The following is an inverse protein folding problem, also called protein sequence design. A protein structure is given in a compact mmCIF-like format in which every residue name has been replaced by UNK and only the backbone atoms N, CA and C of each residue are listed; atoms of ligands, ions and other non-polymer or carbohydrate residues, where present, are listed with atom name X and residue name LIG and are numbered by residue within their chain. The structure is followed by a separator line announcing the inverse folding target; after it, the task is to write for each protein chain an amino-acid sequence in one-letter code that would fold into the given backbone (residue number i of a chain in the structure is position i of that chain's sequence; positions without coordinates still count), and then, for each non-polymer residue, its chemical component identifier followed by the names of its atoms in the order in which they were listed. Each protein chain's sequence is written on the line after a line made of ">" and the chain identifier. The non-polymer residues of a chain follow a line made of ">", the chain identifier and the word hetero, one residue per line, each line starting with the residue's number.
data_IF_015511392549
#
_entry.id   IF_015511392549
#
_cell.length_a   1.000
_cell.length_b   1.000
_cell.length_c   1.000
_cell.angle_alpha   90.00
_cell.angle_beta   90.00
_cell.angle_gamma   90.00
#
_symmetry.space_group_name_H-M   'P 1'
#
loop_
_entity.id
_entity.type
_entity.pdbx_description
1 polymer ?
#
# COMPACT_ATOMS: atom_id res chain seq x y z
N UNK A 1 36.83 32.37 -47.73
CA UNK A 1 36.51 32.77 -46.48
C UNK A 1 35.31 33.50 -46.16
N UNK A 2 34.25 33.02 -45.24
CA UNK A 2 34.05 31.79 -44.27
C UNK A 2 32.70 31.48 -43.60
N UNK A 3 32.22 30.34 -43.53
CA UNK A 3 31.44 29.79 -42.63
C UNK A 3 30.01 30.89 -42.33
N UNK A 4 28.73 30.09 -42.64
CA UNK A 4 27.92 30.20 -41.18
C UNK A 4 26.11 29.07 -41.81
N UNK A 5 26.98 27.95 -41.86
CA UNK A 5 26.01 26.66 -41.83
C UNK A 5 25.93 26.42 -40.79
N UNK A 6 24.54 27.16 -40.64
CA UNK A 6 24.06 27.36 -39.02
C UNK A 6 23.18 25.98 -39.21
N UNK A 7 23.71 24.61 -38.90
CA UNK A 7 22.61 23.26 -38.77
C UNK A 7 22.47 23.38 -37.50
N UNK A 8 21.15 23.71 -37.84
CA UNK A 8 19.97 23.42 -36.58
C UNK A 8 19.66 22.09 -36.45
N UNK A 9 20.72 21.91 -35.77
CA UNK A 9 20.31 20.36 -35.20
C UNK A 9 19.14 20.32 -34.21
N UNK A 10 17.80 19.67 -34.74
CA UNK A 10 17.22 19.63 -33.78
C UNK A 10 16.91 18.32 -33.06
N UNK A 11 17.32 18.37 -31.95
CA UNK A 11 17.46 17.54 -31.16
C UNK A 11 16.35 16.99 -30.78
N UNK A 12 15.53 15.77 -31.63
CA UNK A 12 14.37 15.33 -30.92
C UNK A 12 14.45 14.14 -30.25
N UNK A 13 15.27 15.02 -28.52
CA UNK A 13 14.73 13.92 -27.30
C UNK A 13 13.42 13.08 -27.47
N UNK A 14 13.27 12.20 -28.03
CA UNK A 14 11.93 11.04 -28.16
C UNK A 14 12.43 10.55 -26.46
N UNK A 15 11.69 11.10 -25.61
CA UNK A 15 11.55 10.54 -24.36
C UNK A 15 10.72 9.17 -24.54
N UNK A 16 11.23 8.57 -25.09
CA UNK A 16 10.96 7.48 -24.57
C UNK A 16 10.45 7.04 -22.74
N UNK A 17 9.20 7.41 -22.77
CA UNK A 17 8.06 7.63 -21.50
C UNK A 17 7.99 5.65 -21.22
N UNK A 18 9.30 5.02 -20.26
CA UNK A 18 9.23 3.98 -20.21
C UNK A 18 8.16 4.07 -19.07
N UNK A 19 6.77 2.80 -19.58
CA UNK A 19 5.49 3.25 -19.20
C UNK A 19 5.62 2.02 -17.68
N UNK A 20 6.29 2.90 -16.05
CA UNK A 20 6.40 2.28 -15.20
C UNK A 20 4.80 1.74 -14.88
N UNK A 21 4.57 1.01 -14.96
CA UNK A 21 3.67 0.16 -14.30
C UNK A 21 3.59 -0.16 -12.62
N UNK A 22 2.99 1.15 -11.95
CA UNK A 22 2.99 0.79 -10.55
C UNK A 22 2.49 -0.98 -10.01
N UNK A 23 3.29 -1.38 -9.46
CA UNK A 23 2.60 -2.60 -8.72
C UNK A 23 2.08 -2.57 -6.92
N UNK A 24 1.02 -3.02 -6.89
CA UNK A 24 0.32 -2.70 -5.50
C UNK A 24 -0.34 -4.16 -5.11
N UNK A 25 0.16 -4.34 -3.97
CA UNK A 25 -0.76 -5.23 -2.81
C UNK A 25 -2.34 -4.59 -3.65
N UNK A 26 -3.00 -6.30 -3.64
CA UNK A 26 -4.49 -6.07 -4.01
C UNK A 26 -4.92 -7.27 -2.82
N UNK A 27 -5.79 -6.54 -1.85
CA UNK A 27 -6.33 -7.68 -1.03
C UNK A 27 -7.62 -6.85 -0.50
N UNK A 28 -8.41 -7.43 -0.43
CA UNK A 28 -9.99 -7.10 0.56
C UNK A 28 -10.83 -7.87 1.50
N UNK A 29 -11.24 -6.72 2.57
CA UNK A 29 -12.14 -7.76 3.36
C UNK A 29 -13.57 -6.75 3.51
N UNK A 30 -14.56 -7.84 3.13
CA UNK A 30 -15.80 -7.27 3.11
C UNK A 30 -16.39 -7.95 4.57
N UNK A 31 -17.25 -7.70 4.87
CA UNK A 31 -18.07 -7.39 6.13
C UNK A 31 -19.19 -7.08 5.81
N UNK A 32 -20.15 -8.00 5.77
CA UNK A 32 -21.88 -7.59 6.05
C UNK A 32 -22.42 -7.17 7.36
N UNK A 33 -23.30 -6.69 7.02
CA UNK A 33 -24.58 -6.52 8.56
C UNK A 33 -24.76 -7.73 9.27
N UNK A 34 -24.90 -8.98 8.32
CA UNK A 34 -25.02 -10.24 8.93
C UNK A 34 -23.86 -10.79 10.05
N UNK A 35 -22.59 -10.27 10.14
CA UNK A 35 -21.35 -10.56 10.48
C UNK A 35 -20.68 -11.75 9.72
N UNK A 36 -20.64 -11.63 8.41
CA UNK A 36 -20.15 -12.83 8.05
C UNK A 36 -18.84 -11.73 7.03
N UNK A 37 -17.65 -12.46 7.05
CA UNK A 37 -17.13 -12.05 5.92
C UNK A 37 -16.28 -12.73 5.29
N UNK A 38 -15.94 -11.87 3.85
CA UNK A 38 -15.72 -12.32 2.92
C UNK A 38 -14.11 -11.97 2.85
N UNK A 39 -13.19 -12.83 2.47
CA UNK A 39 -12.07 -12.34 1.76
C UNK A 39 -11.96 -12.39 0.29
N UNK A 40 -11.36 -10.96 -0.71
CA UNK A 40 -10.82 -11.12 -1.57
C UNK A 40 -9.06 -10.86 -1.30
N UNK A 41 -8.23 -11.95 -2.36
CA UNK A 41 -6.94 -11.65 -2.47
C UNK A 41 -6.29 -12.17 -3.68
N UNK A 42 -6.16 -10.69 -3.90
CA UNK A 42 -5.16 -10.48 -5.54
C UNK A 42 -3.57 -10.56 -5.31
N UNK A 43 -3.31 -11.33 -3.99
CA UNK A 43 -1.80 -11.00 -4.10
C UNK A 43 -1.51 -9.35 -4.49
N UNK A 44 -0.67 -9.63 -5.55
CA UNK A 44 0.69 -8.42 -6.44
C UNK A 44 -0.54 -8.21 -7.33
N UNK A 45 -0.47 -7.45 -7.93
CA UNK A 45 -0.79 -6.49 -9.19
C UNK A 45 -0.21 -5.56 -10.07
N UNK A 46 -0.14 -5.57 -11.08
CA UNK A 46 0.26 -4.20 -11.91
C UNK A 46 -0.81 -3.64 -12.16
N UNK A 47 -0.32 -2.33 -11.99
CA UNK A 47 -1.91 -1.07 -12.12
C UNK A 47 -2.07 -0.52 -13.00
N UNK A 48 -2.84 -0.80 -13.84
CA UNK A 48 -3.61 -0.20 -14.92
C UNK A 48 -2.20 1.27 -14.87
N UNK A 49 -2.17 1.61 -16.41
CA UNK A 49 -1.18 3.51 -16.48
C UNK A 49 -2.64 4.40 -15.82
N UNK A 50 -3.94 4.24 -16.36
CA UNK A 50 -4.81 5.39 -14.85
C UNK A 50 -4.60 5.20 -13.63
N UNK A 51 -4.25 4.73 -13.12
CA UNK A 51 -4.41 4.32 -11.38
C UNK A 51 -2.48 4.13 -11.40
N UNK A 52 -2.01 5.48 -10.88
CA UNK A 52 -1.11 5.78 -10.61
C UNK A 52 -0.76 5.59 -9.11
N UNK A 53 -1.25 4.78 -8.17
CA UNK A 53 -1.30 4.60 -6.46
C UNK A 53 -1.68 4.07 -6.50
N UNK A 54 -0.79 3.36 -4.98
CA UNK A 54 -1.54 2.44 -4.37
C UNK A 54 -2.80 2.70 -3.15
N UNK A 55 -3.56 2.11 -2.89
CA UNK A 55 -3.99 2.73 -1.82
C UNK A 55 -4.79 1.63 -0.79
N UNK A 56 -4.68 2.25 0.43
CA UNK A 56 -4.69 1.41 1.41
C UNK A 56 -6.42 1.92 2.05
N UNK A 57 -7.55 1.63 2.23
CA UNK A 57 -8.40 2.05 2.82
C UNK A 57 -9.27 1.31 3.96
N UNK A 58 -9.76 2.02 4.83
CA UNK A 58 -10.28 1.92 5.98
C UNK A 58 -11.80 1.19 5.88
N UNK A 59 -12.48 0.47 6.63
CA UNK A 59 -13.62 -0.11 6.61
C UNK A 59 -14.76 0.98 6.26
N UNK A 60 -15.53 1.26 4.94
CA UNK A 60 -16.11 2.10 4.11
C UNK A 60 -17.46 1.12 3.74
N UNK A 61 -18.31 2.14 3.17
CA UNK A 61 -19.38 1.63 2.26
C UNK A 61 -19.21 0.74 1.39
N UNK A 62 -19.75 -0.32 0.75
CA UNK A 62 -19.45 -0.92 -0.41
C UNK A 62 -19.68 0.42 -1.56
N UNK A 63 -20.84 1.35 -1.56
CA UNK A 63 -21.06 1.66 -2.64
C UNK A 63 -20.19 3.25 -2.64
N UNK A 64 -19.42 3.19 -1.52
CA UNK A 64 -18.48 4.33 -1.80
C UNK A 64 -17.11 3.62 -2.76
N UNK A 65 -17.08 2.87 -2.35
CA UNK A 65 -15.55 1.89 -3.32
C UNK A 65 -16.15 1.66 -5.01
N UNK A 66 -17.48 1.49 -4.88
CA UNK A 66 -17.50 1.03 -6.31
C UNK A 66 -17.87 2.89 -7.05
N UNK A 67 -17.83 3.59 -6.35
CA UNK A 67 -17.97 4.94 -7.04
C UNK A 67 -16.28 5.20 -7.30
N UNK A 68 -15.40 4.10 -6.72
CA UNK A 68 -13.92 4.43 -7.55
C UNK A 68 -13.05 4.11 -8.81
N UNK A 69 -12.41 4.81 -9.62
CA UNK A 69 -12.40 4.50 -10.71
C UNK A 69 -11.28 3.05 -10.84
N UNK A 70 -10.36 2.94 -9.97
CA UNK A 70 -10.16 1.45 -9.11
C UNK A 70 -11.49 0.22 -9.60
N UNK A 71 -12.49 0.49 -8.55
CA UNK A 71 -13.55 -0.43 -9.34
C UNK A 71 -14.12 -0.35 -10.87
N UNK A 72 -13.82 0.36 -11.07
CA UNK A 72 -13.88 0.29 -13.10
C UNK A 72 -12.78 -0.04 -13.58
N UNK A 73 -11.88 -0.20 -13.52
CA UNK A 73 -10.62 -0.72 -14.13
C UNK A 73 -9.89 -2.06 -13.35
N UNK A 74 -10.31 -2.35 -12.69
CA UNK A 74 -9.91 -3.82 -11.78
C UNK A 74 -10.96 -4.64 -11.82
N UNK A 75 -11.32 -5.26 -12.70
CA UNK A 75 -12.20 -6.34 -13.10
C UNK A 75 -12.26 -7.49 -11.46
N UNK A 76 -11.28 -7.67 -11.97
CA UNK A 76 -10.78 -8.68 -10.90
C UNK A 76 -11.36 -8.99 -9.64
N UNK A 77 -10.99 -7.22 -8.69
CA UNK A 77 -11.53 -6.39 -7.56
C UNK A 77 -12.84 -6.68 -7.40
N UNK A 78 -13.42 -6.03 -8.99
CA UNK A 78 -14.70 -5.75 -9.06
C UNK A 78 -15.65 -6.67 -8.72
N UNK A 79 -15.53 -7.34 -9.30
CA UNK A 79 -15.90 -8.87 -9.50
C UNK A 79 -17.21 -9.89 -8.55
N UNK A 80 -16.14 -9.71 -7.34
CA UNK A 80 -16.68 -10.25 -6.04
C UNK A 80 -17.39 -9.09 -5.47
N UNK A 81 -17.32 -8.28 -5.47
CA UNK A 81 -17.75 -7.17 -4.72
C UNK A 81 -19.27 -6.49 -5.62
N UNK A 82 -19.24 -6.79 -6.65
CA UNK A 82 -20.84 -7.07 -7.20
C UNK A 82 -21.84 -8.02 -6.70
N UNK A 83 -21.66 -8.88 -6.02
CA UNK A 83 -22.24 -9.81 -5.21
C UNK A 83 -22.64 -9.44 -4.16
N UNK A 84 -22.42 -7.87 -3.39
CA UNK A 84 -22.89 -7.29 -2.18
C UNK A 84 -23.37 -6.29 -2.62
N UNK A 85 -23.98 -5.90 -3.70
CA UNK A 85 -24.17 -4.19 -4.27
C UNK A 85 -26.26 -4.26 -3.61
N UNK A 86 -26.38 -5.06 -3.07
CA UNK A 86 -27.91 -5.15 -2.63
C UNK A 86 -28.01 -5.42 -0.80
N UNK A 87 -26.75 -5.36 -0.29
CA UNK A 87 -26.34 -6.12 0.75
C UNK A 87 -25.80 -4.96 1.42
N UNK A 88 -26.12 -4.24 2.58
CA UNK A 88 -25.36 -3.21 3.43
C UNK A 88 -24.00 -4.14 3.77
N UNK A 89 -22.84 -3.66 3.30
CA UNK A 89 -21.41 -4.34 3.45
C UNK A 89 -20.35 -3.30 3.60
N UNK A 90 -19.94 -3.12 4.24
CA UNK A 90 -18.43 -2.30 4.35
C UNK A 90 -17.24 -3.18 4.03
N UNK A 91 -16.39 -2.83 3.38
CA UNK A 91 -14.74 -3.28 2.35
C UNK A 91 -14.09 -2.24 3.21
N UNK A 92 -12.71 -2.93 3.77
CA UNK A 92 -11.57 -2.61 3.85
C UNK A 92 -10.69 -3.41 2.84
N UNK A 93 -9.19 -2.63 2.42
CA UNK A 93 -8.29 -3.52 1.79
C UNK A 93 -7.47 -2.44 1.27
N UNK A 94 -6.80 -2.93 0.16
CA UNK A 94 -5.29 -2.37 -0.74
C UNK A 94 -6.34 -2.23 -1.87
N UNK A 95 -5.75 -1.60 -2.94
CA UNK A 95 -6.25 -1.57 -4.27
C UNK A 95 -5.03 -0.58 -4.77
N UNK A 96 -5.29 -0.75 -6.38
CA UNK A 96 -4.46 0.43 -7.19
C UNK A 96 -5.28 1.44 -7.57
N UNK A 97 -5.18 2.55 -7.37
CA UNK A 97 -6.34 4.18 -7.23
C UNK A 97 -5.28 5.38 -8.54
N UNK A 98 -6.37 5.92 -8.55
CA UNK A 98 -6.20 6.90 -9.36
C UNK A 98 -6.14 8.47 -7.98
N UNK A 99 -5.10 9.02 -8.41
CA UNK A 99 -4.92 10.06 -7.27
C UNK A 99 -6.49 11.03 -6.70
N UNK A 100 -7.70 10.71 -8.11
CA UNK A 100 -8.66 11.42 -7.68
C UNK A 100 -9.43 10.32 -6.67
N UNK A 101 -9.18 9.03 -6.37
CA UNK A 101 -9.93 8.28 -5.95
C UNK A 101 -9.36 8.43 -4.00
N UNK A 102 -7.67 8.41 -4.18
CA UNK A 102 -7.40 8.97 -3.27
C UNK A 102 -8.04 9.90 -2.52
N UNK A 103 -7.96 11.02 -3.22
CA UNK A 103 -8.91 12.82 -2.46
C UNK A 103 -10.26 11.90 -2.06
N UNK A 104 -10.95 11.13 -2.96
CA UNK A 104 -12.58 11.06 -2.85
C UNK A 104 -12.24 10.31 -1.31
N UNK A 105 -11.81 9.60 -0.88
CA UNK A 105 -11.64 8.63 0.18
C UNK A 105 -10.63 8.91 1.05
N UNK A 106 -10.38 10.52 1.48
CA UNK A 106 -9.44 11.39 2.19
C UNK A 106 -8.43 11.05 2.67
N UNK A 107 -7.75 10.22 1.62
CA UNK A 107 -6.44 9.06 1.59
C UNK A 107 -5.09 10.43 2.10
N UNK A 108 -4.59 9.94 3.02
CA UNK A 108 -3.26 10.57 3.28
C UNK A 108 -1.69 10.26 2.26
N UNK A 109 -1.17 10.76 2.02
CA UNK A 109 -0.14 10.77 0.91
C UNK A 109 1.23 11.14 1.66
N UNK A 110 1.82 9.55 2.39
CA UNK A 110 3.19 9.39 2.51
C UNK A 110 3.69 8.63 1.85
N UNK A 111 5.04 8.45 1.83
CA UNK A 111 6.23 7.87 1.15
C UNK A 111 5.59 5.65 1.56
N UNK A 112 4.63 5.90 2.52
CA UNK A 112 4.72 4.21 2.80
C UNK A 112 3.28 4.37 3.68
N UNK A 113 2.45 3.38 3.63
CA UNK A 113 1.19 3.26 4.22
C UNK A 113 1.40 2.22 4.98
N UNK A 114 2.60 1.49 5.37
CA UNK A 114 2.90 0.94 6.35
C UNK A 114 1.76 0.64 7.59
N UNK A 115 1.27 -0.01 8.31
CA UNK A 115 0.44 -0.04 9.22
C UNK A 115 -0.13 1.51 9.71
N UNK A 116 -0.53 1.57 8.06
CA UNK A 116 -1.67 3.17 8.47
C UNK A 116 -3.26 2.69 9.11
N UNK A 117 -3.52 3.37 10.12
CA UNK A 117 -4.56 2.73 10.82
C UNK A 117 -5.72 3.80 10.02
N UNK A 118 -5.34 4.91 9.03
CA UNK A 118 -6.17 5.67 8.15
C UNK A 118 -5.99 5.40 6.29
N UNK A 119 -7.10 5.89 6.28
CA UNK A 119 -6.86 5.68 4.76
C UNK A 119 -5.49 6.39 3.97
N UNK A 120 -4.87 5.95 3.29
CA UNK A 120 -3.78 5.94 2.85
C UNK A 120 -3.38 5.90 0.86
N UNK A 121 -2.62 6.56 0.40
CA UNK A 121 -2.01 6.78 -0.96
C UNK A 121 -0.52 6.78 -1.20
N UNK A 122 -0.25 6.18 -1.77
CA UNK A 122 1.98 5.94 -2.25
C UNK A 122 2.20 5.59 -3.43
N UNK A 123 2.91 6.30 -4.28
CA UNK A 123 3.29 6.02 -5.63
C UNK A 123 4.68 5.14 -5.59
N UNK A 124 4.70 4.47 -4.95
CA UNK A 124 6.01 3.36 -4.67
C UNK A 124 5.62 2.01 -5.27
N UNK A 125 6.06 1.10 -5.86
CA UNK A 125 5.37 -0.47 -5.33
C UNK A 125 5.84 -0.68 -4.46
N UNK A 126 4.76 -2.05 -3.88
CA UNK A 126 3.70 -2.45 -2.27
C UNK A 126 4.51 -1.63 -1.34
N UNK A 127 3.56 -0.17 -1.60
CA UNK A 127 4.27 0.64 -0.08
C UNK A 127 3.16 0.34 0.31
N UNK A 128 1.93 -0.46 0.45
CA UNK A 128 1.30 -0.55 1.24
C UNK A 128 0.90 -2.34 2.20
N UNK A 129 2.41 -2.54 1.60
CA UNK A 129 2.95 -3.94 2.66
C UNK A 129 3.40 -3.77 3.71
N UNK A 130 3.96 -4.55 4.80
CA UNK A 130 4.45 -4.75 6.04
C UNK A 130 5.73 -5.36 5.00
N UNK A 131 6.07 -5.75 4.07
CA UNK A 131 7.22 -6.20 3.30
C UNK A 131 7.88 -4.98 3.44
N UNK A 132 8.52 -4.75 4.15
CA UNK A 132 9.53 -4.02 4.39
C UNK A 132 10.55 -3.52 3.00
N UNK A 133 9.84 -2.04 2.12
CA UNK A 133 11.16 -1.75 1.87
C UNK A 133 12.77 -2.31 1.59
N UNK A 134 13.37 -3.34 1.39
CA UNK A 134 13.86 -3.39 0.03
C UNK A 134 13.60 -2.40 -1.10
N UNK A 135 14.53 -1.29 -0.71
CA UNK A 135 14.82 -0.14 -1.33
C UNK A 135 14.63 -0.71 -3.20
N UNK A 136 13.94 -0.88 -4.03
CA UNK A 136 14.37 -0.48 -5.08
C UNK A 136 14.53 0.61 -5.42
N UNK A 137 15.11 1.41 -4.87
CA UNK A 137 15.55 3.26 -5.57
C UNK A 137 15.40 2.89 -7.11
N UNK A 138 14.81 3.31 -7.76
CA UNK A 138 14.68 3.43 -9.21
C UNK A 138 15.45 4.96 -9.54
N UNK A 139 16.68 4.72 -9.49
CA UNK A 139 17.92 5.73 -9.46
C UNK A 139 18.82 5.56 -10.36
N UNK A 140 18.96 6.70 -11.95
CA UNK A 140 19.45 6.68 -12.35
C UNK A 140 21.01 6.59 -11.96
N UNK A 141 21.45 5.38 -12.36
CA UNK A 141 23.28 5.03 -11.59
C UNK A 141 24.27 6.17 -12.19
N UNK A 142 24.61 7.05 -11.54
CA UNK A 142 25.99 7.24 -11.72
C UNK A 142 26.67 7.36 -10.82
N UNK A 143 27.96 6.64 -11.10
CA UNK A 143 28.85 5.93 -10.54
C UNK A 143 29.92 7.16 -9.90
N UNK A 144 30.06 7.27 -8.92
CA UNK A 144 31.09 7.85 -7.99
C UNK A 144 31.54 7.38 -6.51
N UNK A 145 32.91 6.69 -6.82
CA UNK A 145 33.71 6.01 -5.43
C UNK A 145 33.64 6.71 -4.48
N UNK A 146 33.94 6.29 -3.06
CA UNK A 146 34.51 6.44 -2.03
C UNK A 146 34.04 7.70 -0.84
N UNK A 147 33.57 7.38 0.52
CA UNK A 147 34.39 7.83 1.60
C UNK A 147 34.09 6.92 2.91
N UNK A 148 34.49 6.01 3.25
CA UNK A 148 33.95 4.86 4.61
C UNK A 148 34.20 5.74 5.54
N UNK A 149 33.79 5.77 6.52
CA UNK A 149 33.86 6.04 8.20
C UNK A 149 32.75 5.07 9.10
N UNK A 150 33.44 4.58 9.79
CA UNK A 150 33.00 3.32 10.64
C UNK A 150 32.47 4.24 11.90
N UNK A 151 31.29 4.38 12.40
CA UNK A 151 30.90 5.01 14.06
C UNK A 151 30.17 3.23 14.18
N UNK A 152 31.01 2.39 15.05
CA UNK A 152 30.74 2.06 16.54
C UNK A 152 29.65 1.80 17.19
N UNK A 153 28.97 0.47 16.87
CA UNK A 153 28.01 0.10 17.25
C UNK A 153 28.08 0.32 19.20
N UNK A 154 27.38 0.82 19.79
CA UNK A 154 27.23 0.70 21.68
C UNK A 154 25.56 -0.05 21.86
N UNK A 155 26.01 -1.65 22.23
CA UNK A 155 25.33 -1.85 22.42
C UNK A 155 24.54 -2.18 24.24
N UNK A 156 23.52 -3.09 24.13
CA UNK A 156 22.85 -2.81 25.67
C UNK A 156 21.89 -1.83 25.89
N UNK A 157 20.40 -2.21 26.24
CA UNK A 157 20.06 -2.27 27.46
C UNK A 157 18.86 -3.13 27.32
N UNK A 158 18.78 -4.47 27.64
CA UNK A 158 18.04 -5.51 28.16
C UNK A 158 16.71 -4.99 29.45
N UNK A 159 15.89 -4.76 29.40
CA UNK A 159 14.95 -4.78 30.53
C UNK A 159 14.58 -6.31 31.00
N UNK A 160 14.66 -6.86 31.84
CA UNK A 160 13.98 -7.89 32.57
C UNK A 160 12.46 -8.13 32.99
N UNK A 161 11.73 -8.60 32.24
CA UNK A 161 10.58 -8.99 33.07
C UNK A 161 10.44 -10.08 33.45
N UNK A 162 10.24 -9.91 34.98
CA UNK A 162 9.98 -10.31 35.95
C UNK A 162 8.92 -11.11 36.10
N UNK A 163 8.66 -12.52 35.56
CA UNK A 163 7.65 -13.38 35.87
C UNK A 163 7.11 -13.55 37.66
N UNK A 164 6.32 -13.27 37.90
CA UNK A 164 5.32 -13.42 39.26
C UNK A 164 4.14 -14.64 39.12
N UNK A 165 4.73 -15.98 38.96
CA UNK A 165 3.63 -17.23 39.36
C UNK A 165 3.59 -17.15 40.33
N UNK A 166 2.15 -17.34 41.50
CA UNK A 166 1.65 -17.34 42.38
C UNK A 166 0.05 -18.10 42.18
N UNK A 167 0.51 -19.48 41.83
CA UNK A 167 -1.11 -21.24 42.32
C UNK A 167 -1.16 -20.41 43.81
N UNK A 168 -2.32 -20.70 44.29
CA UNK A 168 -2.84 -20.62 45.64
C UNK A 168 -4.08 -21.14 45.23
N UNK A 169 -4.17 -22.44 46.07
CA UNK A 169 -5.05 -23.59 46.15
C UNK A 169 -6.10 -22.79 47.15
N UNK A 170 -7.37 -22.58 47.37
CA UNK A 170 -8.36 -22.52 48.22
C UNK A 170 -9.33 -23.57 48.71
N UNK A 171 -9.62 -24.27 49.63
CA UNK A 171 -10.37 -24.80 50.01
C UNK A 171 -12.07 -25.32 49.72
N UNK A 172 -12.21 -26.40 49.22
CA UNK A 172 -13.71 -26.82 49.09
C UNK A 172 -14.75 -26.52 50.64
N UNK A 173 -15.79 -25.55 50.64
CA UNK A 173 -16.98 -26.07 51.62
C UNK A 173 -18.11 -26.14 50.96
N UNK A 174 -18.72 -26.71 50.87
CA UNK A 174 -20.30 -27.65 51.50
C UNK A 174 -21.01 -26.72 52.03
N UNK A 175 -22.11 -26.31 51.89
CA UNK A 175 -23.53 -26.02 52.78
C UNK A 175 -24.60 -25.14 52.47
N UNK A 176 -26.06 -26.19 52.28
CA UNK A 176 -26.79 -25.96 51.80
C UNK A 176 -27.69 -26.10 50.67
#
# INVERSE_FOLDING_TARGET
>A
LSQSMFRSLLLTATLVATIYCLTCSTNGTIKTSAGNTSQINLNTIFCPSSLDRCMSFTPTNILDILGLDAAKLQTTFYAPLSAFMNTPATVAGLVCASQSDCAKMKASNPTSCSNSAMPCCCTTDLCTTNSASTTVSSGPVASTPSSVRPVTSTQLSARPITTKSSASYGPVTSML
#
